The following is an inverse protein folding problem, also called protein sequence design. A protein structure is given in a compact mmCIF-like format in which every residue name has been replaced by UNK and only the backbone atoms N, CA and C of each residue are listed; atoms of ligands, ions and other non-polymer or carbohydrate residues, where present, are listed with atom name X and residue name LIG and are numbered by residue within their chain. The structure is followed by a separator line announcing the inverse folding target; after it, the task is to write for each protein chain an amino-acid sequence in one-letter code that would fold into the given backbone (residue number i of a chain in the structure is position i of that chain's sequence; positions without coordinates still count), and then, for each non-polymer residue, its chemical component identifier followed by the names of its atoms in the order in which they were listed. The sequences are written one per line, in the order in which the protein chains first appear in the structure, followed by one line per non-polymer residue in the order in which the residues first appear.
data_IF_468935474334
#
_entry.id   IF_468935474334
#
_cell.length_a   1.000
_cell.length_b   1.000
_cell.length_c   1.000
_cell.angle_alpha   90.00
_cell.angle_beta   90.00
_cell.angle_gamma   90.00
#
_symmetry.space_group_name_H-M   'P 1'
#
loop_
_entity.id
_entity.type
_entity.pdbx_description
1 polymer ?
#
# COMPACT_ATOMS: atom_id res chain seq x y z
N UNK A 1 -4.10 6.66 22.82
CA UNK A 1 -3.54 6.06 21.62
C UNK A 1 -3.04 7.14 20.35
N UNK A 2 -3.88 8.30 19.71
CA UNK A 2 -3.94 9.12 19.19
C UNK A 2 -3.30 10.33 19.49
N UNK A 3 -3.12 10.61 20.75
CA UNK A 3 -2.30 11.74 20.94
C UNK A 3 -0.58 10.99 21.04
N UNK A 4 -0.37 9.81 21.35
CA UNK A 4 0.99 9.54 20.45
C UNK A 4 1.28 9.25 19.62
N UNK A 5 0.30 8.75 18.90
CA UNK A 5 0.24 9.66 16.97
C UNK A 5 0.75 11.08 16.54
N UNK A 6 -0.17 11.99 17.54
CA UNK A 6 0.35 13.31 16.91
C UNK A 6 1.52 13.57 17.69
N UNK A 7 2.03 13.14 18.66
CA UNK A 7 3.27 13.16 18.48
C UNK A 7 4.19 12.64 18.33
N UNK A 8 4.14 11.25 17.56
CA UNK A 8 5.57 11.12 16.76
C UNK A 8 5.59 11.67 15.39
N UNK A 9 4.18 12.26 15.06
CA UNK A 9 3.93 12.57 13.62
C UNK A 9 4.69 14.11 13.49
N UNK A 10 4.28 14.79 14.78
CA UNK A 10 5.14 15.94 15.23
C UNK A 10 6.76 16.00 15.22
N UNK A 11 6.99 15.02 15.86
CA UNK A 11 8.43 15.12 16.10
C UNK A 11 9.16 14.43 14.95
N UNK A 12 8.36 13.38 14.18
CA UNK A 12 9.46 12.91 12.84
C UNK A 12 9.22 13.77 11.50
N UNK A 13 8.37 14.57 11.58
CA UNK A 13 8.18 15.55 10.51
C UNK A 13 9.15 15.82 9.53
N UNK A 14 10.14 16.28 10.05
CA UNK A 14 11.15 17.12 9.90
C UNK A 14 12.31 15.81 9.30
N UNK A 15 12.68 14.86 10.28
CA UNK A 15 13.56 14.35 9.97
C UNK A 15 13.20 12.76 8.55
N UNK A 16 12.04 12.66 8.63
CA UNK A 16 11.25 12.19 7.14
C UNK A 16 11.75 12.91 5.98
N UNK A 17 11.02 14.13 5.95
CA UNK A 17 11.58 15.42 5.26
C UNK A 17 13.42 14.93 4.53
N UNK A 18 14.18 15.36 5.94
CA UNK A 18 15.38 15.27 5.52
C UNK A 18 16.25 13.74 4.36
N UNK A 19 14.99 12.47 5.46
CA UNK A 19 15.30 11.15 4.47
C UNK A 19 14.65 11.61 3.02
N UNK A 20 13.88 12.28 2.66
CA UNK A 20 13.50 12.17 1.30
C UNK A 20 12.12 11.30 1.26
N UNK A 21 11.69 11.19 2.44
CA UNK A 21 10.62 10.25 2.61
C UNK A 21 9.25 11.01 2.50
N UNK A 22 7.88 10.74 1.99
CA UNK A 22 6.85 11.23 1.35
C UNK A 22 6.24 10.12 2.14
N UNK A 23 5.57 11.01 3.31
CA UNK A 23 4.47 10.22 3.97
C UNK A 23 3.13 10.49 3.97
N UNK A 24 2.18 9.53 3.98
CA UNK A 24 0.63 9.84 3.56
C UNK A 24 0.27 8.93 4.31
N UNK A 25 -1.33 9.33 5.13
CA UNK A 25 -1.99 8.59 5.68
C UNK A 25 -3.49 8.47 5.18
N UNK A 26 -3.67 6.99 5.07
CA UNK A 26 -4.96 6.47 3.87
C UNK A 26 -5.60 6.06 6.12
N UNK A 27 -7.07 5.70 5.53
CA UNK A 27 -8.28 5.21 5.81
C UNK A 27 -8.91 6.82 6.07
N UNK A 28 -9.66 6.53 7.58
CA UNK A 28 -11.29 7.26 7.52
C UNK A 28 -10.67 8.44 8.38
N UNK A 29 -10.64 9.51 7.72
CA UNK A 29 -10.08 10.92 8.77
C UNK A 29 -11.46 11.55 9.40
N UNK A 30 -12.47 11.41 8.94
CA UNK A 30 -13.57 12.00 9.45
C UNK A 30 -14.01 11.40 10.75
N UNK A 31 -13.33 10.48 10.97
CA UNK A 31 -13.92 9.31 12.42
C UNK A 31 -12.39 10.56 13.48
N UNK A 32 -11.65 11.06 13.55
CA UNK A 32 -10.57 11.02 13.73
C UNK A 32 -10.69 12.63 14.43
N UNK A 33 -10.05 12.66 15.68
CA UNK A 33 -10.06 13.76 16.84
C UNK A 33 -9.50 15.04 15.34
N UNK A 34 -10.06 16.35 15.67
CA UNK A 34 -9.31 17.54 14.56
C UNK A 34 -7.98 17.55 15.04
N UNK A 35 -7.19 17.18 16.05
CA UNK A 35 -5.81 17.32 16.41
C UNK A 35 -4.99 16.44 15.80
N UNK A 36 -5.83 15.27 15.77
CA UNK A 36 -4.78 14.16 15.00
C UNK A 36 -4.72 13.94 13.33
N UNK A 37 -6.17 14.91 12.68
CA UNK A 37 -6.14 15.46 11.60
C UNK A 37 -5.25 16.59 11.05
N UNK A 38 -5.42 17.30 12.01
CA UNK A 38 -4.59 18.68 11.66
C UNK A 38 -2.54 18.39 11.69
N UNK A 39 -2.54 17.28 12.79
CA UNK A 39 -1.11 16.87 12.82
C UNK A 39 -0.86 16.12 11.71
N UNK A 40 -1.92 15.38 11.27
CA UNK A 40 -1.46 14.50 9.40
C UNK A 40 -1.60 15.30 8.17
N UNK A 41 -2.57 16.26 8.31
CA UNK A 41 -2.36 17.58 7.37
C UNK A 41 -0.85 18.13 7.17
N UNK A 42 0.04 18.62 8.42
CA UNK A 42 0.88 18.97 8.70
C UNK A 42 2.23 18.21 8.22
N UNK A 43 2.35 16.79 8.66
CA UNK A 43 3.33 15.40 8.22
C UNK A 43 3.00 15.28 6.69
N UNK A 44 1.99 15.52 6.58
CA UNK A 44 1.90 15.14 4.52
C UNK A 44 2.14 16.42 3.94
N UNK A 45 2.42 17.55 4.48
CA UNK A 45 2.87 18.54 3.58
C UNK A 45 4.43 19.09 3.82
N UNK A 46 4.71 18.95 4.87
CA UNK A 46 6.13 18.74 5.19
C UNK A 46 6.82 17.97 4.57
N UNK A 47 5.96 16.37 4.19
CA UNK A 47 6.89 15.43 3.61
C UNK A 47 6.37 15.25 2.11
N UNK A 48 6.10 16.16 1.74
CA UNK A 48 5.48 16.01 0.23
C UNK A 48 6.35 16.25 -1.22
N UNK A 49 7.58 16.74 -0.69
CA UNK A 49 8.45 17.03 -1.64
C UNK A 49 9.18 15.30 -1.76
N UNK A 50 9.11 14.56 -0.85
CA UNK A 50 10.09 12.81 -0.67
C UNK A 50 9.99 12.59 -1.82
N UNK A 51 10.90 11.68 -2.24
CA UNK A 51 10.99 10.86 -3.47
C UNK A 51 11.81 9.59 -3.10
N UNK A 52 12.50 9.85 -2.39
CA UNK A 52 13.17 8.55 -1.95
C UNK A 52 12.46 7.19 -1.56
N UNK A 53 11.34 7.28 -0.61
CA UNK A 53 10.52 6.38 0.01
C UNK A 53 9.06 7.01 0.01
N UNK A 54 7.85 6.10 -0.59
CA UNK A 54 6.40 6.63 -0.02
C UNK A 54 6.14 6.01 0.86
N UNK A 55 6.08 6.15 1.90
CA UNK A 55 5.55 5.57 3.05
C UNK A 55 3.86 6.15 3.55
N UNK A 56 2.78 5.07 3.46
CA UNK A 56 1.60 4.99 3.37
C UNK A 56 1.29 3.86 5.50
N UNK A 57 0.66 5.25 6.04
CA UNK A 57 0.50 4.83 7.59
C UNK A 57 -0.93 4.85 7.38
N UNK A 58 -1.46 3.47 7.81
CA UNK A 58 -3.38 2.99 7.79
C UNK A 58 -3.67 3.53 9.05
N UNK A 59 -4.49 4.43 9.08
CA UNK A 59 -5.59 4.89 10.89
C UNK A 59 -6.36 4.61 10.51
N UNK A 60 -7.29 3.89 10.93
CA UNK A 60 -8.55 3.32 10.58
C UNK A 60 -9.23 3.20 9.61
N UNK A 61 -8.44 2.14 9.04
CA UNK A 61 -8.09 1.63 7.90
C UNK A 61 -9.33 0.54 7.68
N UNK A 62 -10.39 0.90 6.81
CA UNK A 62 -11.09 -0.87 6.79
C UNK A 62 -11.02 -0.82 4.68
N UNK A 63 -10.38 -2.05 4.14
CA UNK A 63 -10.42 -2.27 2.81
C UNK A 63 -11.50 -2.76 2.37
N UNK A 64 -12.86 -3.16 3.19
CA UNK A 64 -14.57 -2.93 2.10
C UNK A 64 -14.24 -1.29 2.09
N UNK A 65 -14.32 -0.81 3.08
CA UNK A 65 -14.94 0.32 2.95
C UNK A 65 -14.31 1.85 2.34
N UNK A 66 -12.98 1.34 1.81
CA UNK A 66 -11.95 2.05 0.67
C UNK A 66 -12.57 1.17 -0.66
N UNK A 67 -13.01 -0.03 -0.60
CA UNK A 67 -13.23 -0.08 -1.85
C UNK A 67 -14.59 0.01 -2.46
N UNK A 68 -15.82 -0.23 -1.47
CA UNK A 68 -16.90 0.99 -1.65
C UNK A 68 -17.06 2.00 -2.17
N UNK A 69 -16.23 2.79 -1.68
CA UNK A 69 -16.04 4.60 -1.77
C UNK A 69 -14.84 4.52 -3.30
N UNK A 70 -14.03 3.58 -4.19
CA UNK A 70 -13.52 3.21 -5.07
C UNK A 70 -14.14 3.14 -6.19
N UNK A 71 -15.28 2.60 -5.80
CA UNK A 71 -16.57 1.47 -6.77
C UNK A 71 -17.28 2.95 -6.83
N UNK A 72 -17.68 3.90 -5.70
CA UNK A 72 -18.34 4.86 -6.12
C UNK A 72 -18.35 6.06 -6.57
N UNK A 73 -16.48 6.38 -6.53
CA UNK A 73 -15.97 7.30 -7.42
C UNK A 73 -16.17 6.76 -9.02
N UNK A 74 -15.47 5.48 -9.22
CA UNK A 74 -15.34 4.86 -10.56
C UNK A 74 -16.48 4.88 -11.34
N UNK A 75 -17.67 4.62 -10.17
CA UNK A 75 -18.94 4.87 -11.33
C UNK A 75 -19.68 6.08 -12.03
N UNK A 76 -18.92 7.17 -10.99
CA UNK A 76 -19.01 8.34 -11.53
C UNK A 76 -18.44 9.07 -12.66
N UNK A 77 -17.06 8.19 -12.96
CA UNK A 77 -16.01 8.65 -14.01
C UNK A 77 -16.31 7.70 -15.01
N UNK A 78 -16.98 6.74 -15.10
CA UNK A 78 -17.16 5.92 -16.30
C UNK A 78 -17.73 4.50 -15.95
N UNK A 79 -17.53 3.13 -17.26
CA UNK A 79 -17.83 1.99 -16.06
C UNK A 79 -16.79 1.53 -15.82
N UNK A 80 -17.26 0.48 -14.20
CA UNK A 80 -16.74 0.34 -13.72
C UNK A 80 -15.91 -1.01 -13.97
N UNK A 81 -14.55 -0.94 -14.22
CA UNK A 81 -13.69 -2.49 -14.60
C UNK A 81 -12.33 -2.57 -13.58
N UNK A 82 -12.17 -3.24 -13.56
CA UNK A 82 -10.96 -3.04 -12.25
C UNK A 82 -9.74 -2.44 -12.52
N UNK A 83 -9.70 -1.93 -13.84
CA UNK A 83 -8.75 -0.82 -13.70
C UNK A 83 -9.50 0.23 -13.19
N UNK A 84 -10.44 0.90 -14.17
CA UNK A 84 -11.19 2.12 -13.24
C UNK A 84 -11.09 1.81 -11.50
N UNK A 85 -11.54 0.43 -10.78
CA UNK A 85 -11.70 0.64 -9.82
C UNK A 85 -10.00 0.65 -9.10
N UNK A 86 -8.94 0.22 -9.11
CA UNK A 86 -7.72 0.09 -9.33
C UNK A 86 -7.41 1.60 -8.96
N UNK A 87 -6.98 2.55 -10.05
CA UNK A 87 -7.47 3.81 -10.28
C UNK A 87 -7.89 4.24 -9.13
N UNK A 88 -9.21 4.38 -8.77
CA UNK A 88 -10.20 5.27 -7.54
C UNK A 88 -9.50 4.35 -6.25
N UNK A 89 -8.63 3.73 -6.11
CA UNK A 89 -8.04 2.98 -4.86
C UNK A 89 -6.60 4.20 -4.88
N UNK A 90 -6.30 3.87 -5.89
CA UNK A 90 -5.61 5.08 -5.78
C UNK A 90 -5.08 6.37 -4.84
N UNK A 91 -4.54 6.32 -4.17
CA UNK A 91 -3.85 7.80 -3.16
C UNK A 91 -3.09 8.48 -3.07
N UNK A 92 -2.94 9.42 -4.28
CA UNK A 92 -1.41 10.23 -4.45
C UNK A 92 -0.40 9.60 -5.33
N UNK A 93 -0.34 8.79 -5.17
CA UNK A 93 0.85 8.43 -5.90
C UNK A 93 0.89 7.01 -6.82
N UNK A 94 -0.41 6.80 -7.34
CA UNK A 94 -0.81 5.84 -8.20
C UNK A 94 -1.57 4.10 -7.82
N UNK A 95 -1.95 3.54 -8.25
CA UNK A 95 -2.30 2.48 -7.76
C UNK A 95 -1.21 1.04 -8.03
N UNK A 96 -0.88 0.49 -7.16
CA UNK A 96 -0.06 -0.73 -7.29
C UNK A 96 -0.17 -1.45 -6.73
N UNK A 97 -0.32 -3.36 -6.88
CA UNK A 97 -0.38 -4.43 -6.05
C UNK A 97 0.78 -4.30 -5.38
N UNK A 98 0.45 -5.05 -4.07
CA UNK A 98 1.47 -5.26 -2.90
C UNK A 98 1.85 -6.35 -3.11
N UNK A 99 3.52 -6.18 -3.60
CA UNK A 99 4.21 -7.63 -3.87
C UNK A 99 4.33 -8.20 -2.48
N UNK A 100 4.83 -7.86 -1.51
CA UNK A 100 5.03 -8.82 -0.24
C UNK A 100 4.24 -7.77 0.90
N UNK A 101 3.49 -8.93 2.10
CA UNK A 101 2.56 -8.54 3.36
C UNK A 101 3.03 -9.40 3.98
N UNK A 102 3.48 -8.49 5.63
CA UNK A 102 4.38 -8.97 6.34
C UNK A 102 3.25 -8.96 7.66
N UNK A 103 3.09 -9.79 8.45
CA UNK A 103 2.12 -9.57 9.71
C UNK A 103 2.72 -10.25 10.53
N UNK A 104 3.36 -9.62 11.72
CA UNK A 104 3.62 -9.63 13.04
C UNK A 104 2.57 -10.30 13.93
N UNK A 105 3.13 -10.85 15.32
CA UNK A 105 1.99 -11.04 16.07
C UNK A 105 1.64 -12.71 15.97
N UNK A 106 2.00 -13.51 15.39
CA UNK A 106 1.70 -15.01 14.97
C UNK A 106 0.29 -14.39 13.94
N UNK A 107 -0.65 -13.71 13.84
CA UNK A 107 -1.74 -13.64 13.14
C UNK A 107 -1.56 -13.60 11.73
N UNK A 108 -2.47 -14.59 11.27
CA UNK A 108 -2.49 -15.45 9.80
C UNK A 108 -3.50 -14.76 9.18
N UNK A 109 -3.88 -14.04 9.25
CA UNK A 109 -5.18 -13.35 8.58
C UNK A 109 -4.87 -11.80 7.81
N UNK A 110 -5.59 -11.20 7.38
CA UNK A 110 -5.81 -9.76 6.41
C UNK A 110 -6.09 -9.01 7.51
N UNK A 111 -7.11 -9.24 8.07
CA UNK A 111 -8.05 -8.33 8.73
C UNK A 111 -8.56 -7.20 8.19
N UNK A 112 -9.51 -7.54 6.88
CA UNK A 112 -9.49 -6.17 5.92
C UNK A 112 -8.61 -5.19 5.61
N UNK A 113 -6.95 -5.57 5.83
CA UNK A 113 -6.29 -4.58 5.26
C UNK A 113 -5.53 -4.73 3.92
N UNK A 114 -5.82 -4.33 3.34
CA UNK A 114 -5.58 -3.69 1.32
C UNK A 114 -5.75 -4.87 0.54
N UNK A 115 -7.45 -5.51 0.81
CA UNK A 115 -7.74 -6.54 0.09
C UNK A 115 -7.63 -6.50 -1.12
N UNK A 116 -7.92 -5.34 -1.87
CA UNK A 116 -7.98 -5.43 -3.47
C UNK A 116 -6.16 -5.54 -3.86
N UNK A 117 -5.58 -5.03 -3.21
CA UNK A 117 -3.89 -4.60 -3.84
C UNK A 117 -3.17 -5.69 -3.07
N UNK A 118 -3.53 -7.04 -2.11
CA UNK A 118 -2.80 -7.87 -1.73
C UNK A 118 -3.71 -9.08 -2.68
N UNK A 119 -4.34 -9.22 -3.48
CA UNK A 119 -4.55 -10.71 -4.23
C UNK A 119 -3.55 -11.47 -4.47
N UNK A 120 -2.55 -10.60 -5.00
CA UNK A 120 -1.90 -11.57 -5.54
C UNK A 120 -0.63 -11.22 -5.06
N UNK A 121 -0.51 -10.69 -3.60
CA UNK A 121 0.50 -10.46 -2.28
C UNK A 121 1.18 -11.83 -2.01
N UNK A 122 2.41 -11.93 -2.05
CA UNK A 122 3.53 -12.82 -1.08
C UNK A 122 2.92 -12.89 0.46
N UNK A 123 2.68 -13.87 1.24
CA UNK A 123 2.47 -13.65 2.47
C UNK A 123 3.79 -14.18 3.73
N UNK A 124 4.11 -13.25 4.67
CA UNK A 124 5.17 -13.61 5.36
C UNK A 124 4.29 -13.72 6.68
N UNK A 125 4.28 -14.80 7.57
CA UNK A 125 3.47 -14.04 9.15
C UNK A 125 5.03 -14.57 10.23
N UNK A 126 5.11 -13.90 10.81
CA UNK A 126 6.19 -13.94 12.18
C UNK A 126 5.43 -13.82 13.36
N UNK A 127 5.99 -14.43 14.54
CA UNK A 127 5.56 -14.50 15.90
C UNK A 127 6.33 -13.12 16.68
N UNK A 128 6.91 -12.72 16.37
CA UNK A 128 7.74 -11.27 16.62
C UNK A 128 6.39 -10.32 17.13
N UNK A 129 6.20 -9.49 18.15
CA UNK A 129 5.69 -8.51 18.00
C UNK A 129 6.16 -7.28 17.42
N UNK A 130 5.20 -6.25 16.76
CA UNK A 130 5.88 -5.26 15.97
C UNK A 130 6.57 -4.52 16.72
N UNK A 131 6.66 -3.76 18.11
CA UNK A 131 7.47 -3.40 18.57
C UNK A 131 9.35 -4.00 18.65
N UNK A 132 9.53 -5.41 18.68
CA UNK A 132 10.55 -6.40 18.53
C UNK A 132 10.98 -6.91 17.03
N UNK A 133 9.78 -6.30 16.22
CA UNK A 133 10.21 -6.42 14.12
C UNK A 133 11.58 -6.01 13.70
N UNK A 134 12.99 -6.47 13.34
CA UNK A 134 14.01 -5.50 13.50
C UNK A 134 14.38 -5.50 11.54
N UNK A 135 14.93 -4.77 11.34
CA UNK A 135 15.86 -4.80 9.83
C UNK A 135 16.11 -5.95 9.66
N UNK A 136 16.65 -6.97 9.79
CA UNK A 136 17.23 -8.05 10.21
C UNK A 136 16.11 -8.90 9.65
N UNK A 137 14.66 -8.78 10.45
CA UNK A 137 13.70 -10.04 10.12
C UNK A 137 13.31 -9.19 8.72
N UNK A 138 13.16 -7.84 8.79
CA UNK A 138 12.60 -7.61 7.47
C UNK A 138 13.23 -8.02 5.97
N UNK A 139 14.76 -8.14 6.24
CA UNK A 139 15.83 -8.42 5.62
C UNK A 139 15.56 -9.93 4.83
N UNK A 140 15.26 -10.80 5.98
CA UNK A 140 14.85 -12.18 5.68
C UNK A 140 13.53 -12.34 5.08
N UNK A 141 12.37 -11.53 5.58
CA UNK A 141 11.17 -11.59 4.57
C UNK A 141 11.53 -11.28 3.60
N UNK A 142 12.19 -10.62 3.08
CA UNK A 142 12.59 -9.99 1.41
C UNK A 142 13.73 -11.04 0.82
N UNK A 143 14.32 -11.35 1.49
CA UNK A 143 15.28 -12.88 1.11
C UNK A 143 14.05 -13.48 0.56
N UNK A 144 13.40 -14.35 1.55
CA UNK A 144 12.49 -15.34 1.51
C UNK A 144 11.15 -14.88 -0.07
N UNK A 145 11.26 -14.10 -0.22
CA UNK A 145 10.09 -13.23 -1.17
C UNK A 145 10.92 -13.74 -2.40
N UNK A 146 12.20 -12.96 -2.43
CA UNK A 146 12.61 -12.95 -3.59
C UNK A 146 13.24 -14.30 -4.57
N UNK A 147 13.23 -15.38 -3.55
CA UNK A 147 13.40 -17.09 -3.99
C UNK A 147 12.30 -17.86 -4.17
N UNK A 148 11.12 -17.20 -4.02
CA UNK A 148 9.69 -17.64 -4.67
C UNK A 148 9.64 -17.54 -5.94
N UNK A 149 8.99 -18.58 -6.65
CA UNK A 149 8.79 -17.63 -7.94
C UNK A 149 7.08 -17.69 -8.22
N UNK A 150 6.82 -16.15 -8.55
CA UNK A 150 5.44 -15.84 -8.78
C UNK A 150 4.83 -16.39 -10.32
N UNK A 151 3.89 -17.26 -9.96
CA UNK A 151 3.23 -17.63 -11.51
C UNK A 151 1.99 -16.86 -11.38
N UNK A 152 1.35 -15.97 -11.40
CA UNK A 152 0.35 -15.18 -11.54
C UNK A 152 -0.73 -15.81 -11.84
N UNK A 153 -1.23 -16.79 -11.56
CA UNK A 153 -2.18 -17.69 -12.06
C UNK A 153 -1.44 -18.55 -12.98
N UNK A 154 -0.37 -18.39 -13.84
CA UNK A 154 0.16 -19.28 -15.06
C UNK A 154 0.45 -20.36 -14.53
N UNK A 155 0.52 -21.69 -15.49
CA UNK A 155 1.00 -22.80 -15.49
C UNK A 155 2.19 -23.11 -15.98
N UNK A 156 2.86 -23.71 -14.65
CA UNK A 156 4.43 -24.23 -15.14
C UNK A 156 4.76 -24.91 -16.58
N UNK A 157 5.38 -23.95 -17.12
CA UNK A 157 6.09 -24.23 -18.74
C UNK A 157 5.17 -23.68 -20.13
N UNK A 158 4.72 -22.61 -19.28
CA UNK A 158 3.65 -21.93 -20.48
C UNK A 158 4.60 -20.39 -20.53
N UNK A 159 5.03 -20.59 -21.54
CA UNK A 159 5.49 -18.87 -21.99
C UNK A 159 4.53 -17.86 -22.08
N UNK A 160 4.53 -16.69 -21.44
CA UNK A 160 3.86 -15.92 -21.33
C UNK A 160 3.48 -15.53 -23.46
N UNK A 161 2.71 -15.73 -24.02
CA UNK A 161 2.71 -15.21 -25.35
C UNK A 161 2.63 -13.49 -25.55
N UNK A 162 4.03 -13.31 -25.77
CA UNK A 162 4.08 -12.15 -26.10
C UNK A 162 3.40 -11.68 -27.23
N UNK A 163 2.58 -10.84 -26.93
CA UNK A 163 1.57 -10.58 -27.83
C UNK A 163 2.00 -9.72 -29.34
N UNK A 164 1.13 -10.36 -30.53
CA UNK A 164 1.58 -9.71 -31.47
C UNK A 164 2.03 -8.72 -32.17
N UNK A 165 2.66 -8.35 -32.52
CA UNK A 165 3.15 -7.32 -33.09
C UNK A 165 2.66 -6.93 -34.40
N UNK A 166 1.39 -6.08 -34.74
CA UNK A 166 1.08 -5.97 -36.22
C UNK A 166 2.08 -5.28 -36.81
N UNK A 167 2.53 -6.35 -37.69
CA UNK A 167 2.70 -6.52 -38.89
C UNK A 167 2.47 -5.13 -39.63
N UNK A 168 3.01 -4.16 -39.64
CA UNK A 168 2.10 -3.63 -40.96
C UNK A 168 2.92 -3.81 -42.16
N UNK A 169 1.87 -4.16 -43.36
CA UNK A 169 2.24 -4.32 -44.38
C UNK A 169 2.25 -2.94 -45.41
N UNK A 170 3.44 -2.56 -45.61
CA UNK A 170 3.73 -1.12 -46.56
C UNK A 170 3.41 -1.74 -47.84
N UNK A 171 2.24 -1.49 -48.47
CA UNK A 171 1.90 -1.28 -49.97
C UNK A 171 2.49 -0.27 -50.44
#
# INVERSE_FOLDING_TARGET
MMQLIEHYMTMQAQPFADAGVRLTVIGRRDRLPATTVTAIEKIEAITAAGTMLNARLAIDFSGRHALLEAAARAFWNGPLTADTLSQSLATGSGYRDIDLLIRTSGEQRLSDFLLWESAYAELWFTKTLWPDFTGEELTQAVAAFRSRNRRFGGLPGVMPCVGTQQMQLTT
#
